data_IF_669031884741
#
_entry.id   IF_669031884741
#
_cell.length_a   1.000
_cell.length_b   1.000
_cell.length_c   1.000
_cell.angle_alpha   90.00
_cell.angle_beta   90.00
_cell.angle_gamma   90.00
#
_symmetry.space_group_name_H-M   'P 1'
#
loop_
_entity.id
_entity.type
_entity.pdbx_description
1 polymer ?
#
# COMPACT_ATOMS: atom_id res chain seq x y z
N UNK A 1 9.22 -29.27 14.26
CA UNK A 1 8.38 -28.11 14.76
C UNK A 1 9.06 -26.84 14.20
N UNK A 2 8.56 -26.06 13.24
CA UNK A 2 9.44 -24.82 12.87
C UNK A 2 9.59 -23.85 13.95
N UNK A 3 8.42 -23.76 15.01
CA UNK A 3 8.74 -22.51 16.24
C UNK A 3 10.48 -23.50 16.86
N UNK A 4 10.13 -24.41 16.81
CA UNK A 4 12.19 -24.89 17.74
C UNK A 4 13.17 -24.40 16.63
N UNK A 5 12.96 -23.63 15.13
CA UNK A 5 13.86 -23.21 14.57
C UNK A 5 14.22 -21.21 14.68
N UNK A 6 13.27 -21.10 15.52
CA UNK A 6 13.06 -19.73 15.47
C UNK A 6 13.90 -19.37 16.95
N UNK A 7 14.85 -18.21 16.43
CA UNK A 7 15.82 -17.75 17.59
C UNK A 7 14.49 -16.24 17.47
N UNK A 8 14.17 -16.12 18.74
CA UNK A 8 13.51 -15.37 19.17
C UNK A 8 13.98 -13.58 19.31
N UNK A 9 15.29 -13.55 19.39
CA UNK A 9 15.83 -12.38 19.65
C UNK A 9 16.19 -11.85 18.29
N UNK A 10 16.50 -12.29 17.36
CA UNK A 10 16.13 -12.29 16.20
C UNK A 10 15.17 -12.08 15.21
N UNK A 11 13.65 -12.81 15.68
CA UNK A 11 12.61 -12.55 14.74
C UNK A 11 12.08 -11.76 15.38
N UNK A 12 12.18 -11.37 16.67
CA UNK A 12 11.49 -9.92 17.00
C UNK A 12 12.11 -8.91 16.52
N UNK A 13 13.64 -8.54 16.61
CA UNK A 13 14.28 -7.80 15.74
C UNK A 13 13.51 -7.50 14.38
N UNK A 14 13.33 -8.42 13.69
CA UNK A 14 13.09 -8.48 12.21
C UNK A 14 11.88 -8.02 12.11
N UNK A 15 10.84 -8.21 13.37
CA UNK A 15 9.66 -7.68 13.17
C UNK A 15 9.25 -6.78 13.09
N UNK A 16 10.32 -6.04 14.70
CA UNK A 16 9.99 -4.58 14.88
C UNK A 16 10.45 -3.50 13.65
N UNK A 17 11.83 -4.27 12.72
CA UNK A 17 12.39 -3.29 11.79
C UNK A 17 11.24 -3.15 10.76
N UNK A 18 10.56 -4.32 10.57
CA UNK A 18 10.13 -4.11 9.33
C UNK A 18 8.40 -3.03 9.32
N UNK A 19 7.97 -2.83 10.81
CA UNK A 19 6.68 -2.51 10.76
C UNK A 19 7.22 -1.16 11.02
N UNK A 20 8.38 -0.70 11.92
CA UNK A 20 8.85 0.42 11.75
C UNK A 20 9.21 1.10 10.32
N UNK A 21 9.16 0.23 9.09
CA UNK A 21 9.37 0.32 7.52
C UNK A 21 8.48 0.57 7.30
N UNK A 22 7.66 -0.27 7.57
CA UNK A 22 6.35 -0.03 6.85
C UNK A 22 5.55 1.39 7.45
N UNK A 23 5.98 1.50 9.15
CA UNK A 23 5.12 2.45 9.11
C UNK A 23 5.69 4.09 8.62
N UNK A 24 7.37 4.08 8.14
CA UNK A 24 7.84 5.57 7.39
C UNK A 24 7.13 5.07 5.81
N UNK A 25 6.99 4.46 4.89
CA UNK A 25 6.70 3.64 4.25
C UNK A 25 5.52 4.49 3.53
N UNK A 26 3.93 4.08 4.52
CA UNK A 26 2.85 4.20 4.41
C UNK A 26 2.92 5.90 4.77
N UNK A 27 3.35 6.71 5.34
CA UNK A 27 3.83 7.84 5.63
C UNK A 27 4.31 8.34 4.66
N UNK A 28 5.34 8.06 3.71
CA UNK A 28 5.78 8.43 2.71
C UNK A 28 4.94 8.94 1.02
N UNK A 29 4.19 7.50 1.32
CA UNK A 29 3.15 7.72 -0.06
C UNK A 29 1.42 8.43 0.70
N UNK A 30 1.42 8.22 1.78
CA UNK A 30 -0.05 9.58 1.99
C UNK A 30 0.49 10.66 1.97
N UNK A 31 1.66 11.09 2.29
CA UNK A 31 2.61 13.01 1.68
C UNK A 31 2.79 12.66 0.15
N UNK A 32 2.74 12.02 -0.67
CA UNK A 32 2.94 11.86 -1.92
C UNK A 32 1.60 12.17 -2.63
N UNK A 33 0.47 11.73 -1.92
CA UNK A 33 -1.00 11.84 -1.87
C UNK A 33 -1.46 13.33 -1.45
N UNK A 34 -0.56 14.13 -0.75
CA UNK A 34 -0.76 15.72 -0.21
C UNK A 34 -1.67 15.15 0.77
N UNK A 35 -1.42 14.12 1.55
CA UNK A 35 -2.07 13.65 3.04
C UNK A 35 -1.08 13.62 3.79
N UNK A 36 -1.66 14.44 5.38
CA UNK A 36 -1.19 14.31 6.28
C UNK A 36 -1.35 12.71 7.39
N UNK A 37 -2.38 12.70 6.93
CA UNK A 37 -2.65 11.29 7.65
C UNK A 37 -3.04 9.97 6.27
N UNK A 38 -2.38 8.74 6.79
CA UNK A 38 -3.16 7.51 6.18
C UNK A 38 -5.09 7.54 5.85
N UNK A 39 -5.35 7.81 6.51
CA UNK A 39 -6.45 7.67 7.39
C UNK A 39 -7.24 8.72 6.60
N UNK A 40 -6.93 9.96 5.69
CA UNK A 40 -7.14 10.85 4.86
C UNK A 40 -7.01 10.57 3.24
N UNK A 41 -6.64 9.17 2.93
CA UNK A 41 -6.70 8.93 1.66
C UNK A 41 -7.91 8.75 0.95
N UNK A 42 -8.37 9.12 0.02
CA UNK A 42 -9.05 8.89 -0.65
C UNK A 42 -9.37 7.89 -1.82
N UNK A 43 -10.46 7.73 -2.76
CA UNK A 43 -10.90 6.80 -4.08
C UNK A 43 -9.88 7.76 -4.62
N UNK A 44 -9.97 8.77 -4.97
CA UNK A 44 -9.66 9.90 -6.22
C UNK A 44 -7.82 9.65 -5.72
N UNK A 45 -7.10 9.09 -4.85
CA UNK A 45 -5.91 9.35 -5.14
C UNK A 45 -5.16 7.98 -5.66
N UNK A 46 -6.25 6.94 -5.92
CA UNK A 46 -5.95 5.76 -6.73
C UNK A 46 -6.13 5.55 -8.01
N UNK A 47 -4.84 4.77 -8.64
CA UNK A 47 -5.07 4.66 -9.85
C UNK A 47 -5.05 3.05 -10.13
N UNK A 48 -5.25 2.19 -11.10
CA UNK A 48 -5.76 1.18 -11.49
C UNK A 48 -4.11 0.90 -12.36
N UNK A 49 -3.87 -0.28 -12.13
CA UNK A 49 -2.24 -0.83 -13.01
C UNK A 49 -3.02 -1.63 -14.45
N UNK A 50 -4.14 -2.31 -14.12
CA UNK A 50 -4.28 -3.07 -15.26
C UNK A 50 -6.17 -2.64 -15.63
N UNK A 51 -6.22 -3.13 -16.99
CA UNK A 51 -7.57 -2.78 -17.54
C UNK A 51 -8.84 -3.46 -16.75
N UNK A 52 -8.51 -4.82 -15.80
CA UNK A 52 -9.59 -5.41 -15.41
C UNK A 52 -9.70 -4.70 -14.41
N UNK A 53 -8.74 -4.27 -13.28
CA UNK A 53 -9.07 -3.41 -11.71
C UNK A 53 -9.78 -1.78 -12.22
N UNK A 54 -9.36 -1.23 -13.49
CA UNK A 54 -9.71 0.01 -13.75
C UNK A 54 -11.37 0.15 -14.07
N UNK A 55 -11.73 -1.28 -14.70
CA UNK A 55 -13.29 -1.50 -15.18
C UNK A 55 -13.71 -1.41 -13.64
N UNK A 56 -13.51 -2.86 -13.11
CA UNK A 56 -14.26 -3.54 -11.61
C UNK A 56 -14.10 -2.35 -10.68
N UNK A 57 -13.08 -1.66 -10.35
CA UNK A 57 -12.72 -0.78 -9.39
C UNK A 57 -13.33 0.35 -9.54
N UNK A 58 -13.81 0.94 -11.12
CA UNK A 58 -14.12 2.35 -12.00
C UNK A 58 -13.22 3.32 -11.15
N UNK A 59 -11.52 2.97 -11.46
CA UNK A 59 -10.79 4.04 -11.25
C UNK A 59 -10.24 4.06 -12.48
N UNK A 60 -9.55 5.19 -13.21
CA UNK A 60 -8.97 5.64 -14.07
C UNK A 60 -7.33 4.68 -14.13
N UNK A 61 -6.88 4.82 -15.32
CA UNK A 61 -5.77 3.14 -15.73
C UNK A 61 -4.69 4.58 -15.47
N UNK A 62 -3.70 3.83 -15.02
CA UNK A 62 -2.85 4.42 -14.55
C UNK A 62 -2.10 5.04 -16.02
N UNK A 63 -1.43 6.74 -15.78
CA UNK A 63 -1.19 6.97 -16.83
C UNK A 63 -1.92 7.84 -17.86
N UNK A 64 -3.48 7.25 -17.35
CA UNK A 64 -4.63 7.92 -18.71
C UNK A 64 -5.70 8.42 -17.74
N UNK A 65 -6.44 9.16 -18.19
CA UNK A 65 -8.03 9.61 -17.36
C UNK A 65 -8.97 8.64 -18.06
N UNK A 66 -8.74 7.30 -18.35
CA UNK A 66 -9.89 6.55 -19.19
C UNK A 66 -10.23 5.60 -18.52
N UNK A 67 -11.46 5.14 -17.66
CA UNK A 67 -11.94 4.24 -16.93
C UNK A 67 -12.87 3.34 -17.86
N UNK A 68 -12.32 1.97 -18.38
CA UNK A 68 -13.08 1.19 -18.93
C UNK A 68 -14.68 0.91 -18.60
N UNK A 69 -15.44 1.34 -19.54
CA UNK A 69 -16.98 0.89 -19.55
C UNK A 69 -17.63 1.81 -19.12
N UNK A 70 -16.91 2.88 -18.44
CA UNK A 70 -18.00 4.38 -18.09
C UNK A 70 -17.72 5.63 -19.31
#
# INVERSE_FOLDING_TARGET
MLEKRLEVEVGTKRVKNYLQTLNMELTTIARACGKQNVHHLEREDLVALTIEAAAMARLPLAGTSWIPGV
#
